data_IF_207494393797
#
_entry.id   IF_207494393797
#
_cell.length_a   1.000
_cell.length_b   1.000
_cell.length_c   1.000
_cell.angle_alpha   90.00
_cell.angle_beta   90.00
_cell.angle_gamma   90.00
#
_symmetry.space_group_name_H-M   'P 1'
#
loop_
_entity.id
_entity.type
_entity.pdbx_description
1 polymer ?
#
# COMPACT_ATOMS: atom_id res chain seq x y z
N UNK A 1 -5.38 4.61 -27.32
CA UNK A 1 -5.93 5.32 -25.60
C UNK A 1 -4.98 4.41 -24.87
N UNK A 2 -4.10 4.78 -23.83
CA UNK A 2 -3.97 3.79 -22.81
C UNK A 2 -4.69 3.50 -21.74
N UNK A 3 -4.51 2.29 -21.52
CA UNK A 3 -5.48 1.68 -20.06
C UNK A 3 -4.72 1.93 -18.98
N UNK A 4 -5.40 1.96 -17.72
CA UNK A 4 -5.08 1.77 -16.42
C UNK A 4 -4.03 0.78 -16.26
N UNK A 5 -4.23 -0.76 -16.61
CA UNK A 5 -2.90 -1.25 -16.29
C UNK A 5 -1.57 -0.95 -17.49
N UNK A 6 -1.87 -0.22 -18.73
CA UNK A 6 -0.93 0.00 -19.66
C UNK A 6 0.23 1.27 -18.73
N UNK A 7 -0.46 2.29 -18.26
CA UNK A 7 0.12 2.89 -16.99
C UNK A 7 1.09 1.98 -16.12
N UNK A 8 0.21 1.45 -15.59
CA UNK A 8 0.93 0.30 -14.17
C UNK A 8 2.08 -0.15 -14.36
N UNK A 9 1.62 -0.57 -15.80
CA UNK A 9 3.19 -1.40 -16.46
C UNK A 9 3.91 -0.44 -16.67
N UNK A 10 3.89 0.61 -16.87
CA UNK A 10 4.65 1.39 -17.41
C UNK A 10 5.71 1.59 -16.04
N UNK A 11 5.06 1.91 -14.98
CA UNK A 11 5.78 2.34 -14.11
C UNK A 11 6.33 1.37 -13.05
N UNK A 12 5.77 -0.03 -13.03
CA UNK A 12 6.41 -0.98 -13.12
C UNK A 12 7.88 -1.18 -13.11
N UNK A 13 7.95 -0.88 -14.30
CA UNK A 13 9.29 -0.91 -14.87
C UNK A 13 10.65 -0.35 -14.13
N UNK A 14 10.26 0.86 -13.73
CA UNK A 14 11.24 1.43 -12.56
C UNK A 14 10.91 1.81 -11.41
N UNK A 15 10.00 0.41 -10.54
CA UNK A 15 9.89 0.53 -9.42
C UNK A 15 10.24 -1.11 -9.32
N UNK A 16 11.01 -1.21 -8.01
CA UNK A 16 11.46 -2.58 -7.39
C UNK A 16 10.17 -2.63 -6.93
N UNK A 17 9.54 -3.79 -6.85
CA UNK A 17 8.22 -4.86 -6.05
C UNK A 17 8.77 -5.52 -4.95
N UNK A 18 8.67 -5.95 -4.03
CA UNK A 18 8.67 -6.79 -2.75
C UNK A 18 7.76 -7.65 -2.77
N UNK A 19 7.94 -9.17 -2.43
CA UNK A 19 6.20 -9.55 -1.55
C UNK A 19 6.12 -9.69 -0.37
N UNK A 20 5.55 -9.84 0.14
CA UNK A 20 4.04 -9.76 1.55
C UNK A 20 5.54 -10.49 2.54
N UNK A 21 6.48 -12.25 2.07
CA UNK A 21 7.19 -12.87 2.74
C UNK A 21 8.32 -11.80 3.15
N UNK A 22 8.88 -11.32 2.16
CA UNK A 22 9.98 -10.67 2.05
C UNK A 22 10.39 -9.56 2.76
N UNK A 23 8.56 -8.84 2.85
CA UNK A 23 8.95 -7.66 3.65
C UNK A 23 8.36 -8.60 5.32
N UNK A 24 8.33 -9.42 5.64
CA UNK A 24 8.13 -10.50 6.83
C UNK A 24 9.36 -10.42 7.73
N UNK A 25 9.74 -11.13 6.49
CA UNK A 25 11.47 -11.82 6.94
C UNK A 25 12.34 -10.02 7.02
N UNK A 26 12.28 -9.01 6.45
CA UNK A 26 13.05 -7.93 6.83
C UNK A 26 12.37 -7.25 8.39
N UNK A 27 11.38 -7.42 8.24
CA UNK A 27 10.81 -7.17 9.65
C UNK A 27 11.53 -7.52 10.95
N UNK A 28 11.20 -9.19 10.33
CA UNK A 28 11.77 -10.52 11.76
C UNK A 28 13.24 -9.91 11.94
N UNK A 29 13.93 -9.70 10.54
CA UNK A 29 15.48 -9.71 11.07
C UNK A 29 15.87 -8.03 11.69
N UNK A 30 14.48 -7.06 12.00
CA UNK A 30 14.79 -6.05 12.76
C UNK A 30 14.97 -5.02 11.90
N UNK A 31 14.44 -5.16 10.67
CA UNK A 31 14.73 -3.85 9.66
C UNK A 31 13.32 -3.00 10.06
N UNK A 32 13.76 -1.78 10.00
CA UNK A 32 12.86 -0.18 9.99
C UNK A 32 12.64 0.59 9.27
N UNK A 33 11.48 -0.07 7.56
CA UNK A 33 11.38 0.72 6.66
C UNK A 33 10.15 1.37 6.95
N UNK A 34 9.73 2.99 6.35
CA UNK A 34 9.20 3.29 6.64
C UNK A 34 7.88 2.58 5.84
N UNK A 35 6.89 2.03 6.31
CA UNK A 35 5.43 1.79 5.87
C UNK A 35 4.30 2.65 5.39
N UNK A 36 4.31 2.72 4.38
CA UNK A 36 3.71 3.93 3.72
C UNK A 36 2.45 3.20 3.08
N UNK A 37 1.41 3.50 3.41
CA UNK A 37 -0.27 2.80 3.07
C UNK A 37 -0.92 3.57 2.65
N UNK A 38 -0.86 4.25 0.98
CA UNK A 38 -1.55 5.09 -0.09
C UNK A 38 -2.92 4.92 0.30
N UNK A 39 -3.58 3.94 0.75
CA UNK A 39 -5.11 3.75 0.71
C UNK A 39 -5.22 4.80 1.03
N UNK A 40 -7.04 5.02 0.92
CA UNK A 40 -8.08 6.41 2.02
C UNK A 40 -8.23 5.73 3.10
N UNK A 41 -8.04 6.36 3.94
CA UNK A 41 -8.74 6.39 5.68
C UNK A 41 -9.42 5.53 5.83
N UNK A 42 -10.89 5.40 5.35
CA UNK A 42 -11.33 4.42 5.75
C UNK A 42 -11.22 3.15 5.36
N UNK A 43 -10.29 2.65 4.30
CA UNK A 43 -9.32 1.37 4.41
C UNK A 43 -8.43 1.61 5.28
N UNK A 44 -7.61 2.25 5.67
CA UNK A 44 -7.04 1.95 6.72
C UNK A 44 -7.13 1.96 7.85
N UNK A 45 -8.26 2.49 8.38
CA UNK A 45 -8.67 2.62 9.60
C UNK A 45 -9.15 1.07 9.92
N UNK A 46 -9.88 0.06 8.88
CA UNK A 46 -10.31 -0.83 9.32
C UNK A 46 -9.55 -2.00 9.36
N UNK A 47 -8.33 -1.67 8.37
CA UNK A 47 -7.23 -2.66 8.81
C UNK A 47 -5.73 -2.09 8.43
N UNK A 48 -4.84 -2.61 8.85
CA UNK A 48 -3.37 -1.88 7.91
C UNK A 48 -2.74 -2.68 8.53
N UNK A 49 -1.06 -2.83 8.10
CA UNK A 49 0.23 -3.25 8.48
C UNK A 49 0.78 -2.35 9.90
N UNK A 50 0.97 -3.00 11.11
CA UNK A 50 1.05 -2.61 12.42
C UNK A 50 2.17 -1.41 11.78
N UNK A 51 2.31 -0.47 12.69
CA UNK A 51 3.39 0.92 12.72
C UNK A 51 3.48 1.76 11.37
N UNK A 52 2.56 1.25 10.50
CA UNK A 52 2.16 1.98 9.06
C UNK A 52 1.80 3.29 8.84
N UNK A 53 2.26 4.15 8.24
CA UNK A 53 1.62 5.57 7.93
C UNK A 53 1.11 5.64 6.63
N UNK A 54 -0.67 6.07 7.42
CA UNK A 54 -1.27 6.78 6.13
C UNK A 54 -1.14 7.85 5.70
N UNK A 55 -0.92 7.79 4.04
CA UNK A 55 -0.81 9.14 3.58
C UNK A 55 -1.53 8.56 1.93
N UNK A 56 -2.72 9.12 1.77
CA UNK A 56 -3.56 8.81 0.64
C UNK A 56 -3.30 8.88 -0.68
N UNK A 57 -3.29 8.27 -1.64
CA UNK A 57 -2.53 8.54 -2.91
C UNK A 57 -2.73 10.21 -3.73
N UNK A 58 -3.89 10.69 -3.02
CA UNK A 58 -4.35 11.87 -3.40
C UNK A 58 -3.44 12.57 -3.03
N UNK A 59 -2.87 13.22 -2.17
CA UNK A 59 -2.37 14.25 -1.13
C UNK A 59 -0.89 13.53 -1.24
N UNK A 60 -0.15 12.74 -1.93
CA UNK A 60 0.90 11.91 -1.85
C UNK A 60 2.04 13.59 -1.82
N UNK A 61 1.83 14.01 -3.03
CA UNK A 61 2.90 14.86 -3.93
C UNK A 61 3.20 15.99 -2.37
N UNK A 62 1.65 16.55 -2.22
CA UNK A 62 2.34 17.54 -0.99
C UNK A 62 2.63 17.42 0.08
N UNK A 63 2.22 15.81 0.64
CA UNK A 63 2.60 15.69 1.81
C UNK A 63 3.90 15.63 2.12
N UNK A 64 4.97 15.12 0.94
CA UNK A 64 6.35 14.75 0.43
C UNK A 64 7.21 15.86 1.36
N UNK A 65 6.09 17.47 1.05
CA UNK A 65 7.12 18.73 0.96
C UNK A 65 6.43 19.40 1.92
N UNK A 66 7.63 20.20 2.62
CA UNK A 66 7.10 20.88 3.63
C UNK A 66 6.50 22.08 3.29
N UNK A 67 5.66 22.82 4.18
CA UNK A 67 4.85 24.05 3.35
C UNK A 67 3.81 24.16 2.62
N UNK A 68 3.03 23.00 2.90
CA UNK A 68 1.77 22.53 2.19
C UNK A 68 0.87 22.21 3.54
N UNK A 69 -0.66 22.41 3.86
CA UNK A 69 -2.00 21.92 4.60
C UNK A 69 -1.45 20.31 4.80
N UNK A 70 -1.27 19.72 3.82
CA UNK A 70 -0.70 18.24 3.56
C UNK A 70 0.13 17.53 4.38
N UNK A 71 1.35 18.66 4.44
CA UNK A 71 2.41 18.06 4.82
C UNK A 71 2.27 16.91 6.00
N UNK A 72 3.62 16.17 5.34
CA UNK A 72 3.59 14.95 6.51
C UNK A 72 4.98 14.60 6.93
N UNK A 73 5.31 15.64 8.30
CA UNK A 73 6.61 15.79 8.35
C UNK A 73 7.50 14.17 8.40
N UNK A 74 6.85 13.35 8.88
CA UNK A 74 7.66 12.15 8.85
C UNK A 74 8.06 11.77 7.70
N UNK A 75 7.27 11.78 6.23
CA UNK A 75 7.20 11.58 4.88
C UNK A 75 8.56 12.36 4.21
N UNK A 76 8.25 14.03 4.53
CA UNK A 76 8.65 14.91 4.00
C UNK A 76 10.56 14.67 4.88
N UNK A 77 11.00 14.00 5.61
CA UNK A 77 11.92 13.85 6.00
C UNK A 77 12.39 12.85 5.65
N UNK A 78 11.91 11.67 4.94
CA UNK A 78 12.09 10.41 4.94
C UNK A 78 12.71 9.91 3.62
N UNK A 79 13.34 11.16 2.77
CA UNK A 79 13.51 11.23 0.90
C UNK A 79 14.64 9.60 1.09
N UNK A 80 15.77 9.78 1.96
CA UNK A 80 16.56 8.65 2.14
C UNK A 80 16.81 7.13 2.33
N UNK A 81 15.21 7.42 3.28
CA UNK A 81 14.89 5.96 4.09
C UNK A 81 14.22 5.43 2.97
N UNK A 82 14.67 3.85 3.37
CA UNK A 82 13.80 2.58 3.14
C UNK A 82 12.41 2.67 2.86
N UNK A 83 11.49 2.70 2.49
CA UNK A 83 9.91 2.92 2.28
C UNK A 83 9.21 1.74 1.25
N UNK A 84 8.16 0.95 1.88
CA UNK A 84 7.46 0.02 1.47
C UNK A 84 5.86 0.94 1.24
N UNK A 85 5.78 0.93 -0.15
CA UNK A 85 4.49 1.07 -0.26
C UNK A 85 3.28 0.13 -0.23
N UNK A 86 2.27 0.22 -0.16
CA UNK A 86 1.22 -0.52 0.58
C UNK A 86 0.13 0.16 -0.19
N UNK A 87 -0.39 -0.85 -0.71
CA UNK A 87 -2.47 -0.69 -1.18
C UNK A 87 -2.93 -1.52 -0.85
N UNK A 88 -4.40 -1.55 -1.78
CA UNK A 88 -5.02 -3.08 -1.67
C UNK A 88 -4.42 -4.29 -1.93
N UNK A 89 -4.01 -3.68 -3.53
CA UNK A 89 -3.92 -5.07 -4.14
C UNK A 89 -2.31 -4.87 -4.98
N UNK A 90 -1.78 -3.75 -4.94
CA UNK A 90 -0.19 -3.70 -5.00
C UNK A 90 -0.03 -2.69 -6.36
N UNK A 91 -1.42 -2.43 -7.28
CA UNK A 91 -1.39 -1.44 -8.40
C UNK A 91 -1.37 -0.01 -8.21
N UNK A 92 -1.96 0.47 -6.80
CA UNK A 92 -1.71 1.95 -6.67
C UNK A 92 -0.87 2.22 -5.89
N UNK A 93 0.19 1.30 -5.11
CA UNK A 93 1.53 1.36 -4.72
C UNK A 93 2.38 1.36 -5.62
N UNK A 94 2.32 0.86 -7.17
CA UNK A 94 3.37 0.75 -8.17
C UNK A 94 3.57 2.41 -8.44
N UNK A 95 2.16 3.08 -8.51
CA UNK A 95 2.13 4.56 -9.06
C UNK A 95 2.47 4.93 -8.06
N UNK A 96 2.47 5.43 -6.49
CA UNK A 96 2.58 6.03 -5.80
C UNK A 96 4.70 5.62 -5.83
N UNK A 97 5.26 4.62 -5.61
CA UNK A 97 6.42 4.36 -5.40
C UNK A 97 7.14 4.99 -6.66
N UNK A 98 6.61 5.14 -7.28
CA UNK A 98 7.32 5.87 -8.97
C UNK A 98 7.26 7.11 -8.91
N UNK A 99 5.87 7.79 -8.01
CA UNK A 99 5.57 9.29 -8.13
C UNK A 99 6.80 9.88 -6.72
N UNK A 100 7.09 8.98 -6.21
CA UNK A 100 7.99 9.24 -4.85
C UNK A 100 9.55 8.61 -5.37
N UNK A 101 9.85 8.40 -6.60
CA UNK A 101 11.46 8.37 -7.88
C UNK A 101 11.21 9.89 -8.11
N UNK A 102 9.83 10.25 -8.40
CA UNK A 102 10.10 11.28 -9.33
C UNK A 102 10.72 12.37 -8.39
N UNK A 103 9.82 12.27 -7.09
CA UNK A 103 10.60 13.43 -6.30
C UNK A 103 11.07 13.04 -5.33
N UNK A 104 12.51 11.92 -5.92
CA UNK A 104 13.84 11.89 -4.99
C UNK A 104 13.73 10.70 -3.85
N UNK A 105 12.91 9.76 -3.61
CA UNK A 105 12.55 9.16 -2.40
C UNK A 105 13.18 7.57 -3.40
N UNK A 106 14.45 7.59 -3.52
CA UNK A 106 14.92 6.38 -4.93
C UNK A 106 15.23 4.93 -4.20
N UNK A 107 14.49 5.02 -2.77
CA UNK A 107 14.39 3.77 -2.10
C UNK A 107 12.86 3.00 -1.85
N UNK A 108 12.31 3.54 -2.03
CA UNK A 108 11.18 3.59 -2.19
C UNK A 108 10.71 2.22 -2.92
N UNK A 109 9.96 0.94 -2.56
CA UNK A 109 9.14 0.23 -3.44
C UNK A 109 7.89 -0.36 -2.95
N UNK A 110 7.38 -0.99 -3.86
CA UNK A 110 5.80 -1.15 -3.85
C UNK A 110 5.68 -2.85 -3.27
N UNK A 111 4.86 -2.57 -1.78
CA UNK A 111 4.36 -4.20 -1.26
C UNK A 111 3.73 -5.03 -3.08
N UNK A 112 4.30 -5.79 -3.63
CA UNK A 112 3.40 -6.46 -4.63
C UNK A 112 2.32 -7.02 -3.67
N UNK A 113 0.89 -7.76 -4.65
CA UNK A 113 -0.40 -7.61 -4.01
C UNK A 113 -1.06 -7.11 -2.90
N UNK A 114 -0.07 -5.72 -2.61
CA UNK A 114 -0.31 -5.10 -1.38
C UNK A 114 -1.42 -5.94 -0.12
N UNK A 115 -1.77 -4.94 0.29
CA UNK A 115 -2.56 -5.50 1.88
C UNK A 115 -3.46 -7.24 2.08
N UNK A 116 -4.07 -7.48 0.76
CA UNK A 116 -4.53 -8.51 -0.08
C UNK A 116 -3.36 -9.56 0.11
N UNK A 117 -2.49 -9.60 -0.45
CA UNK A 117 -1.41 -11.05 0.04
C UNK A 117 -0.89 -10.67 1.35
N UNK A 118 -0.61 -9.73 1.71
CA UNK A 118 -0.10 -9.99 3.33
C UNK A 118 -1.02 -10.53 3.95
N UNK A 119 -2.31 -10.29 3.57
CA UNK A 119 -3.49 -11.19 4.63
C UNK A 119 -3.86 -12.64 3.77
N UNK A 120 -3.30 -12.37 2.57
CA UNK A 120 -3.42 -14.09 1.84
C UNK A 120 -1.97 -14.98 2.43
N UNK A 121 -1.27 -14.60 2.97
CA UNK A 121 -0.17 -14.79 3.60
C UNK A 121 -1.02 -15.02 5.34
N UNK A 122 -1.43 -14.56 5.80
CA UNK A 122 -1.66 -14.89 7.15
C UNK A 122 -0.73 -14.24 8.00
N UNK A 123 -0.57 -12.78 7.69
CA UNK A 123 0.05 -12.17 8.31
C UNK A 123 -0.64 -11.21 9.13
N UNK A 124 -0.36 -10.90 10.36
CA UNK A 124 -1.22 -9.55 10.99
C UNK A 124 -1.37 -8.52 10.59
N UNK A 125 -3.32 -8.16 10.75
CA UNK A 125 -3.40 -6.68 10.49
C UNK A 125 -4.29 -5.75 11.34
N UNK A 126 -3.94 -4.71 12.37
CA UNK A 126 -4.26 -4.28 13.19
C UNK A 126 -5.78 -3.06 12.52
N UNK A 127 -6.58 -3.18 13.44
CA UNK A 127 -7.53 -2.41 13.68
C UNK A 127 -7.30 -0.59 13.67
N UNK A 128 -8.15 0.62 13.44
CA UNK A 128 -7.63 1.42 14.44
C UNK A 128 -7.63 1.90 16.00
N UNK A 129 -8.16 0.48 16.62
CA UNK A 129 -7.75 0.72 18.31
C UNK A 129 -6.69 -0.53 18.43
N UNK A 130 -5.12 -0.11 17.60
CA UNK A 130 -4.43 -1.11 17.78
C UNK A 130 -4.43 -2.87 17.52
N UNK A 131 -5.79 -3.59 17.40
CA UNK A 131 -5.76 -4.70 17.49
C UNK A 131 -6.02 -5.64 16.32
N UNK A 132 -5.29 -6.79 16.80
CA UNK A 132 -5.50 -8.04 15.47
C UNK A 132 -6.92 -8.24 14.77
N UNK A 133 -6.87 -7.90 13.56
CA UNK A 133 -8.18 -8.26 12.71
C UNK A 133 -8.21 -9.64 12.73
N UNK A 134 -9.08 -9.93 13.06
CA UNK A 134 -9.29 -11.92 12.68
C UNK A 134 -9.41 -12.20 11.13
N UNK A 135 -8.62 -13.04 11.02
CA UNK A 135 -8.31 -13.83 9.37
C UNK A 135 -10.09 -13.52 8.45
N UNK A 136 -10.86 -14.27 8.68
CA UNK A 136 -11.89 -14.37 8.28
C UNK A 136 -12.56 -13.07 8.36
N UNK A 137 -12.60 -11.98 8.64
CA UNK A 137 -12.93 -11.10 9.04
C UNK A 137 -12.40 -9.98 7.37
N UNK A 138 -10.80 -10.01 7.60
CA UNK A 138 -10.14 -9.32 6.78
C UNK A 138 -10.99 -10.66 5.41
N UNK A 139 -10.40 -12.02 5.23
CA UNK A 139 -10.76 -12.70 3.84
C UNK A 139 -12.04 -11.88 3.17
N UNK A 140 -13.25 -11.64 4.43
CA UNK A 140 -14.43 -11.34 3.66
C UNK A 140 -14.74 -9.79 3.06
N UNK A 141 -13.47 -8.87 3.87
CA UNK A 141 -13.49 -7.54 3.40
C UNK A 141 -12.56 -7.66 1.48
N UNK A 142 -12.00 -8.42 1.75
CA UNK A 142 -10.73 -8.73 0.13
C UNK A 142 -11.76 -9.96 -0.70
N UNK A 143 -12.66 -10.54 -0.45
CA UNK A 143 -13.40 -11.30 -1.43
C UNK A 143 -14.02 -10.34 -1.98
N UNK A 144 -13.96 -10.87 -3.48
CA UNK A 144 -15.09 -10.17 -5.07
C UNK A 144 -16.19 -9.80 -4.54
N UNK A 145 -16.23 -9.20 -4.53
CA UNK A 145 -17.77 -8.30 -4.45
C UNK A 145 -18.07 -8.38 -5.46
N UNK A 146 -19.17 -9.45 -6.49
CA UNK A 146 -19.82 -9.78 -7.92
C UNK A 146 -20.82 -8.58 -7.32
N UNK A 147 -21.06 -7.19 -8.40
CA UNK A 147 -22.28 -6.83 -8.76
C UNK A 147 -23.56 -7.79 -9.14
N UNK A 148 -24.69 -7.53 -8.45
CA UNK A 148 -25.87 -8.51 -9.06
C UNK A 148 -25.32 -9.17 -10.67
N UNK A 149 -25.21 -7.92 -11.62
CA UNK A 149 -24.97 -8.34 -12.86
C UNK A 149 -24.00 -8.93 -13.52
N UNK A 150 -23.06 -9.25 -12.50
CA UNK A 150 -22.08 -9.97 -12.74
C UNK A 150 -22.44 -11.65 -12.64
N UNK A 151 -23.16 -12.13 -11.79
CA UNK A 151 -23.45 -12.91 -11.46
C UNK A 151 -24.25 -13.87 -12.86
N UNK A 152 -23.34 -14.28 -13.49
CA UNK A 152 -24.04 -15.12 -14.82
C UNK A 152 -25.41 -15.72 -14.16
N UNK A 153 -25.99 -15.62 -14.85
CA UNK A 153 -27.80 -16.43 -14.83
C UNK A 153 -26.90 -17.34 -15.38
N UNK A 154 -26.70 -19.22 -14.71
CA UNK A 154 -26.32 -20.33 -14.73
C UNK A 154 -28.03 -20.75 -14.96
N UNK A 155 -28.64 -20.33 -15.62
CA UNK A 155 -30.24 -20.83 -16.29
C UNK A 155 -29.74 -21.63 -17.53
#
# INVERSE_FOLDING_TARGET
MKRFTDLVETCRAAVREILPWDLCEWLDGGGEPLLLDVREPYEFERMRIAGSLNVPRGILEAACEYGYEDTVPELAAARKREIVVICRSGLRSVLAAHTLHLLGYEKACSLKTGLRGWNDYEQPLMDNNERAVPIDDADEYFAPRLIPEQQRNTA
#
